data_IF_006424504186
#
_entry.id   IF_006424504186
#
_cell.length_a   1.000
_cell.length_b   1.000
_cell.length_c   1.000
_cell.angle_alpha   90.00
_cell.angle_beta   90.00
_cell.angle_gamma   90.00
#
_symmetry.space_group_name_H-M   'P 1'
#
loop_
_entity.id
_entity.type
_entity.pdbx_description
1 polymer ?
#
# COMPACT_ATOMS: atom_id res chain seq x y z
N UNK A 1 2.42 -15.51 65.69
CA UNK A 1 3.10 -15.91 64.74
C UNK A 1 3.06 -16.12 63.10
N UNK A 2 2.85 -14.71 63.14
CA UNK A 2 3.57 -13.79 62.87
C UNK A 2 4.49 -14.17 61.57
N UNK A 3 4.18 -13.05 60.70
CA UNK A 3 5.20 -12.82 59.84
C UNK A 3 4.03 -11.90 58.35
N UNK A 4 3.78 -10.77 57.92
CA UNK A 4 4.42 -9.96 57.54
C UNK A 4 5.15 -9.87 56.22
N UNK A 5 4.69 -9.49 55.05
CA UNK A 5 5.06 -8.10 54.74
C UNK A 5 4.11 -7.49 53.38
N UNK A 6 3.90 -6.40 53.57
CA UNK A 6 3.36 -5.46 52.73
C UNK A 6 3.62 -5.07 51.40
N UNK A 7 3.14 -5.37 50.55
CA UNK A 7 3.17 -4.29 49.16
C UNK A 7 1.81 -3.32 49.18
N UNK A 8 1.98 -2.41 49.06
CA UNK A 8 0.80 -1.37 48.27
C UNK A 8 0.50 -1.07 46.80
N UNK A 9 -0.91 -0.58 46.02
CA UNK A 9 -0.81 -0.24 45.63
C UNK A 9 -2.24 -0.56 44.38
N UNK A 10 -3.17 -0.82 44.62
CA UNK A 10 -4.66 -0.75 43.86
C UNK A 10 -4.50 0.17 43.30
N UNK A 11 -4.52 0.20 41.97
CA UNK A 11 -5.72 1.03 40.95
C UNK A 11 -5.77 -0.10 39.84
N UNK A 12 -7.15 -0.89 39.95
CA UNK A 12 -7.66 -1.04 38.56
C UNK A 12 -8.49 0.11 37.93
N UNK A 13 -7.61 0.39 36.73
CA UNK A 13 -8.36 2.03 36.29
C UNK A 13 -9.20 1.22 34.95
N UNK A 14 -10.62 1.06 35.53
CA UNK A 14 -11.79 0.94 34.58
C UNK A 14 -12.31 2.54 34.40
N UNK A 15 -11.52 2.82 33.44
CA UNK A 15 -11.24 4.51 33.05
C UNK A 15 -12.31 4.88 31.90
N UNK A 16 -13.45 4.80 32.30
CA UNK A 16 -14.68 6.13 31.55
C UNK A 16 -14.29 5.90 30.14
N UNK A 17 -15.85 5.43 29.51
CA UNK A 17 -16.34 5.68 28.14
C UNK A 17 -17.12 7.29 28.45
N UNK A 18 -16.53 8.40 28.57
CA UNK A 18 -16.19 9.70 28.28
C UNK A 18 -17.30 9.46 26.72
N UNK A 19 -18.47 9.22 27.03
CA UNK A 19 -19.00 9.62 25.45
C UNK A 19 -19.22 11.14 25.02
N UNK A 20 -18.33 11.55 24.99
CA UNK A 20 -19.14 12.93 24.06
C UNK A 20 -19.35 13.14 23.08
N UNK A 21 -21.12 12.90 23.07
CA UNK A 21 -22.07 13.19 21.68
C UNK A 21 -21.28 14.07 21.02
N UNK A 22 -20.59 14.47 20.60
CA UNK A 22 -20.35 15.22 19.00
C UNK A 22 -20.41 14.27 18.01
N UNK A 23 -21.26 14.73 16.91
CA UNK A 23 -21.19 13.86 15.36
C UNK A 23 -19.76 14.00 15.40
N UNK A 24 -19.33 13.34 14.55
CA UNK A 24 -17.88 13.39 14.15
C UNK A 24 -17.93 14.08 13.14
N UNK A 25 -16.92 15.19 13.42
CA UNK A 25 -17.04 16.18 12.70
C UNK A 25 -15.44 15.90 11.54
N UNK A 26 -15.95 16.34 10.63
CA UNK A 26 -15.14 15.57 9.41
C UNK A 26 -14.10 16.59 9.86
N UNK A 27 -12.38 16.22 9.82
CA UNK A 27 -11.54 16.94 10.05
C UNK A 27 -11.25 17.83 9.12
N UNK A 28 -10.80 19.24 9.31
CA UNK A 28 -10.81 20.03 8.73
C UNK A 28 -9.46 19.37 7.67
N UNK A 29 -9.97 20.22 6.28
CA UNK A 29 -10.13 19.32 4.74
C UNK A 29 -8.68 20.36 4.66
N UNK A 30 -7.16 19.33 4.76
CA UNK A 30 -5.77 19.88 4.54
C UNK A 30 -5.36 19.77 2.95
N UNK A 31 -4.77 20.51 2.55
CA UNK A 31 -3.55 19.61 0.96
C UNK A 31 -3.29 18.72 1.86
N UNK A 32 -2.95 18.22 0.37
CA UNK A 32 -2.50 16.40 0.50
C UNK A 32 -0.77 16.69 0.45
N UNK A 33 0.36 16.09 1.19
CA UNK A 33 1.43 16.60 1.23
C UNK A 33 2.00 15.27 0.93
N UNK A 34 3.64 15.36 0.64
CA UNK A 34 4.61 14.05 -0.10
C UNK A 34 3.84 13.41 0.98
N UNK A 35 4.29 13.66 2.14
CA UNK A 35 3.87 12.34 3.54
C UNK A 35 2.90 11.61 3.54
N UNK A 36 1.80 12.10 3.16
CA UNK A 36 0.48 11.13 2.78
C UNK A 36 0.59 10.02 1.48
N UNK A 37 1.46 10.49 0.88
CA UNK A 37 2.12 9.11 -0.43
C UNK A 37 3.03 8.42 0.16
N UNK A 38 2.51 6.99 -0.32
CA UNK A 38 3.25 5.79 -0.28
C UNK A 38 3.83 5.42 -1.64
N UNK A 39 4.74 5.24 -2.24
CA UNK A 39 4.77 4.14 -3.47
C UNK A 39 5.65 3.10 -3.32
N UNK A 40 4.82 2.05 -3.72
CA UNK A 40 4.86 0.48 -3.52
C UNK A 40 5.54 -0.24 -4.56
N UNK A 41 6.83 -0.91 -4.98
CA UNK A 41 7.03 -0.98 -6.20
C UNK A 41 7.59 -2.68 -5.66
N UNK A 42 7.61 -3.88 -6.57
CA UNK A 42 7.84 -5.03 -6.22
C UNK A 42 9.63 -4.92 -6.50
N UNK A 43 10.46 -4.31 -6.90
CA UNK A 43 11.69 -4.14 -7.14
C UNK A 43 12.74 -3.48 -6.48
N UNK A 44 13.48 -3.91 -5.42
CA UNK A 44 14.28 -2.23 -4.68
C UNK A 44 15.19 -1.87 -5.65
N UNK A 45 15.44 -2.33 -6.98
CA UNK A 45 16.19 -1.22 -8.12
C UNK A 45 15.20 0.09 -8.39
N UNK A 46 14.25 -0.41 -8.61
CA UNK A 46 12.67 0.41 -8.87
C UNK A 46 12.59 1.49 -7.41
N UNK A 47 12.99 1.05 -6.42
CA UNK A 47 12.32 1.76 -5.42
C UNK A 47 13.87 3.26 -5.62
N UNK A 48 14.70 2.44 -5.31
CA UNK A 48 15.91 3.66 -5.56
C UNK A 48 16.00 4.85 -6.47
N UNK A 49 15.47 3.95 -8.13
CA UNK A 49 15.40 4.77 -8.98
C UNK A 49 14.13 6.17 -8.70
N UNK A 50 12.77 5.64 -8.40
CA UNK A 50 11.92 6.45 -7.90
C UNK A 50 11.94 7.22 -6.82
N UNK A 51 13.24 7.17 -6.16
CA UNK A 51 13.44 7.79 -4.50
C UNK A 51 14.48 9.37 -5.36
N UNK A 52 15.51 8.63 -6.07
CA UNK A 52 16.33 9.11 -6.43
C UNK A 52 15.72 10.57 -7.35
N UNK A 53 14.11 10.28 -8.17
CA UNK A 53 13.72 11.24 -9.30
C UNK A 53 12.68 11.88 -8.30
N UNK A 54 12.60 11.16 -6.79
CA UNK A 54 11.66 12.36 -6.12
C UNK A 54 12.25 13.64 -5.55
N UNK A 55 13.57 12.93 -5.24
CA UNK A 55 14.58 13.52 -4.55
C UNK A 55 14.98 14.82 -5.09
N UNK A 56 15.12 14.46 -6.79
CA UNK A 56 15.02 15.88 -7.87
C UNK A 56 14.58 16.36 -7.82
N UNK A 57 13.18 16.05 -7.91
CA UNK A 57 11.81 16.85 -7.94
C UNK A 57 11.23 17.63 -6.28
N UNK A 58 12.18 17.51 -5.43
CA UNK A 58 11.44 18.05 -4.19
C UNK A 58 10.26 17.24 -3.81
N UNK A 59 10.38 16.46 -3.71
CA UNK A 59 9.60 15.17 -2.79
C UNK A 59 10.25 14.50 -2.36
N UNK A 60 11.27 14.25 -1.59
CA UNK A 60 12.34 13.63 -1.27
C UNK A 60 11.11 13.15 0.31
N UNK A 61 10.32 13.76 0.86
CA UNK A 61 9.28 13.03 2.16
C UNK A 61 8.67 11.75 1.12
N UNK A 62 8.29 11.70 0.38
CA UNK A 62 7.53 10.57 -0.26
C UNK A 62 8.10 9.79 0.11
N UNK A 63 7.27 8.24 1.11
CA UNK A 63 7.89 6.97 1.56
C UNK A 63 7.93 6.23 0.12
N UNK A 64 9.06 5.50 -0.36
CA UNK A 64 9.28 4.47 -1.64
C UNK A 64 9.55 3.22 -0.69
N UNK A 65 9.17 1.84 -1.34
CA UNK A 65 9.73 1.24 -0.73
C UNK A 65 9.07 -0.54 -1.24
N UNK A 66 9.49 -1.53 -0.92
CA UNK A 66 8.71 -2.92 -1.59
C UNK A 66 7.29 -3.40 -0.52
N UNK A 67 6.69 -4.08 -0.94
CA UNK A 67 5.36 -4.45 -0.14
C UNK A 67 5.63 -4.69 0.92
N UNK A 68 6.99 -5.45 1.25
CA UNK A 68 7.49 -6.10 2.51
C UNK A 68 7.70 -4.92 4.08
N UNK A 69 7.94 -4.01 2.95
CA UNK A 69 8.82 -2.87 4.20
C UNK A 69 7.27 -2.26 4.42
N UNK A 70 6.13 -1.93 4.02
CA UNK A 70 4.92 -1.37 4.09
C UNK A 70 3.94 -1.94 4.85
N UNK A 71 4.26 -3.53 5.92
CA UNK A 71 3.72 -4.34 6.42
C UNK A 71 3.12 -2.81 7.55
N UNK A 72 1.53 -3.04 8.08
CA UNK A 72 0.83 -2.14 9.35
C UNK A 72 0.88 -0.22 8.95
N UNK A 73 1.38 0.01 7.84
CA UNK A 73 1.45 1.28 6.71
C UNK A 73 0.30 1.30 6.13
N UNK A 74 -0.06 2.45 6.60
CA UNK A 74 -1.06 3.21 5.78
C UNK A 74 -0.92 4.92 5.00
N UNK A 75 -1.19 5.36 4.28
CA UNK A 75 -1.25 6.33 3.42
C UNK A 75 -2.60 6.95 2.84
N UNK A 76 -2.66 8.18 2.28
CA UNK A 76 -3.80 8.84 2.21
C UNK A 76 -4.12 8.31 0.85
N UNK A 77 -3.25 8.57 0.09
CA UNK A 77 -2.96 7.38 -1.43
C UNK A 77 -1.35 6.71 -1.61
N UNK A 78 -2.00 5.66 -2.29
CA UNK A 78 -0.94 4.42 -2.95
C UNK A 78 -0.55 4.55 -3.94
N UNK A 79 0.60 4.31 -4.34
CA UNK A 79 0.37 4.21 -6.03
C UNK A 79 1.59 3.24 -5.54
N UNK A 80 1.21 2.23 -6.74
CA UNK A 80 1.59 0.93 -7.20
C UNK A 80 2.50 0.59 -8.40
N UNK A 81 3.82 0.60 -8.49
CA UNK A 81 4.62 0.88 -9.52
C UNK A 81 5.20 -0.43 -9.99
N UNK A 82 4.48 -1.07 -10.89
CA UNK A 82 4.88 -2.54 -11.24
C UNK A 82 6.33 -2.98 -11.95
N UNK A 83 6.63 -1.79 -12.55
CA UNK A 83 8.32 -1.43 -13.39
C UNK A 83 8.43 -2.74 -14.11
N UNK A 84 7.64 -3.48 -14.94
CA UNK A 84 8.12 -3.62 -15.94
C UNK A 84 6.83 -3.94 -17.19
N UNK A 85 8.02 -3.87 -18.30
CA UNK A 85 6.82 -3.41 -19.44
C UNK A 85 6.16 -4.63 -20.13
N UNK A 86 7.03 -6.25 -19.96
CA UNK A 86 5.86 -6.85 -20.77
C UNK A 86 6.20 -8.43 -19.41
N UNK A 87 5.58 -9.18 -19.63
CA UNK A 87 5.92 -10.40 -18.82
C UNK A 87 7.64 -10.86 -18.68
N UNK A 88 8.03 -10.99 -19.60
CA UNK A 88 9.53 -11.15 -20.41
C UNK A 88 10.22 -10.44 -19.80
N UNK A 89 9.77 -9.14 -19.76
CA UNK A 89 11.06 -7.71 -18.75
C UNK A 89 11.02 -8.16 -17.56
N UNK A 90 9.76 -8.94 -16.82
CA UNK A 90 9.91 -9.21 -15.46
C UNK A 90 11.15 -9.78 -15.26
N UNK A 91 12.21 -9.53 -13.74
CA UNK A 91 13.31 -10.07 -13.53
C UNK A 91 12.64 -11.55 -13.25
N UNK A 92 11.57 -11.69 -12.16
CA UNK A 92 11.19 -12.79 -11.57
C UNK A 92 10.13 -13.42 -12.28
N UNK A 93 9.75 -13.29 -13.55
CA UNK A 93 8.28 -13.44 -14.23
C UNK A 93 7.49 -12.49 -13.76
N UNK A 94 6.13 -13.04 -14.41
CA UNK A 94 4.55 -12.53 -14.28
C UNK A 94 4.54 -13.32 -13.39
N UNK A 95 4.27 -14.23 -13.02
CA UNK A 95 3.97 -14.99 -11.63
C UNK A 95 4.36 -14.03 -10.36
N UNK A 96 5.60 -13.56 -10.27
CA UNK A 96 5.92 -12.81 -9.05
C UNK A 96 5.41 -11.74 -8.98
N UNK A 97 5.09 -10.77 -10.41
CA UNK A 97 4.81 -9.73 -10.15
C UNK A 97 3.00 -9.75 -10.16
N UNK A 98 2.36 -10.63 -10.56
CA UNK A 98 0.93 -10.85 -10.48
C UNK A 98 0.32 -11.47 -9.00
N UNK A 99 1.14 -12.02 -7.78
CA UNK A 99 0.77 -12.36 -6.65
C UNK A 99 -0.25 -11.37 -5.95
N UNK A 100 -1.07 -12.02 -5.71
CA UNK A 100 -2.23 -11.60 -4.98
C UNK A 100 -2.38 -10.68 -4.24
N UNK A 101 -1.43 -11.62 -3.40
CA UNK A 101 -1.55 -11.00 -1.80
C UNK A 101 -0.65 -10.02 -1.77
N UNK A 102 0.36 -9.44 -2.91
CA UNK A 102 0.98 -8.51 -2.88
C UNK A 102 0.32 -7.07 -3.45
N UNK A 103 -0.43 -7.61 -4.50
CA UNK A 103 -1.23 -6.35 -5.39
C UNK A 103 -2.12 -6.08 -3.65
N UNK A 104 -3.09 -7.44 -3.43
CA UNK A 104 -3.94 -6.50 -2.07
C UNK A 104 -3.73 -5.39 -1.02
N UNK A 105 -2.31 -6.32 -0.46
CA UNK A 105 -1.42 -5.67 0.08
C UNK A 105 -0.79 -4.10 -0.14
N UNK A 106 -0.55 -3.92 -1.36
CA UNK A 106 0.22 -2.43 -1.73
C UNK A 106 -1.19 -1.51 -2.18
N UNK A 107 -2.78 -2.21 -2.57
CA UNK A 107 -3.70 -1.30 -3.21
C UNK A 107 -4.51 -0.62 -1.68
N UNK A 108 -4.59 -2.06 -0.55
CA UNK A 108 -5.19 -1.37 0.45
C UNK A 108 -4.65 -0.92 1.21
N UNK A 109 -3.11 -0.03 1.68
CA UNK A 109 -2.33 0.85 1.97
C UNK A 109 -2.93 2.05 1.92
N UNK A 110 -3.85 1.95 1.26
CA UNK A 110 -4.71 3.49 0.25
C UNK A 110 -5.57 3.87 1.49
N UNK A 111 -5.78 4.44 1.89
CA UNK A 111 -6.85 5.67 2.99
C UNK A 111 -7.86 5.61 2.12
N UNK A 112 -7.48 6.64 0.70
CA UNK A 112 -8.31 7.59 -0.24
C UNK A 112 -8.25 6.66 -1.19
N UNK A 113 -7.37 6.74 -1.66
CA UNK A 113 -7.03 6.85 -3.36
C UNK A 113 -6.21 5.67 -3.42
N UNK A 114 -6.01 4.72 -4.56
CA UNK A 114 -4.84 3.90 -5.27
C UNK A 114 -4.56 4.25 -6.69
N UNK A 115 -3.65 3.91 -6.91
CA UNK A 115 -3.16 4.29 -8.34
C UNK A 115 -1.70 3.10 -8.82
N UNK A 116 -2.60 1.91 -9.62
CA UNK A 116 -1.89 1.05 -10.16
C UNK A 116 -1.07 1.35 -11.68
N UNK A 117 0.41 2.06 -11.67
CA UNK A 117 0.81 2.30 -12.98
C UNK A 117 1.56 0.90 -13.37
N UNK A 118 0.55 0.30 -14.43
CA UNK A 118 1.34 -1.01 -15.25
C UNK A 118 1.65 -0.52 -16.51
N UNK A 119 2.47 -1.48 -17.13
CA UNK A 119 2.41 -1.80 -18.77
C UNK A 119 1.15 -2.71 -19.48
N UNK A 120 0.45 -2.46 -20.43
CA UNK A 120 -0.63 -3.25 -20.88
C UNK A 120 0.29 -4.41 -21.29
N UNK A 121 1.23 -4.27 -22.25
CA UNK A 121 2.03 -5.41 -22.26
C UNK A 121 2.23 -6.44 -21.61
N UNK A 122 2.00 -5.89 -20.48
CA UNK A 122 1.82 -7.33 -19.16
C UNK A 122 0.95 -8.14 -19.81
N UNK A 123 -0.46 -7.51 -20.08
CA UNK A 123 -1.33 -8.71 -20.07
C UNK A 123 -0.99 -9.23 -21.39
N UNK A 124 -0.15 -9.03 -22.46
CA UNK A 124 0.12 -10.13 -23.96
C UNK A 124 0.79 -11.02 -23.76
N UNK A 125 1.76 -11.71 -22.43
CA UNK A 125 2.11 -12.55 -22.07
C UNK A 125 1.21 -13.86 -21.30
N UNK A 126 1.13 -14.61 -21.86
CA UNK A 126 0.04 -15.90 -21.78
C UNK A 126 1.14 -17.07 -21.01
N UNK A 127 0.47 -17.44 -19.94
CA UNK A 127 1.25 -18.04 -18.54
C UNK A 127 0.82 -19.59 -18.90
N UNK A 128 1.70 -20.56 -18.59
CA UNK A 128 1.76 -21.76 -18.98
C UNK A 128 1.10 -22.30 -18.15
N UNK A 129 0.70 -21.92 -17.39
CA UNK A 129 0.19 -23.07 -15.96
C UNK A 129 -1.14 -22.74 -15.77
N UNK A 130 -2.00 -23.03 -15.27
CA UNK A 130 -3.73 -22.86 -15.21
C UNK A 130 -3.81 -21.68 -14.25
N UNK A 131 -2.45 -21.60 -13.06
CA UNK A 131 -2.32 -20.75 -11.69
C UNK A 131 -2.04 -19.71 -12.70
N UNK A 132 -1.03 -19.47 -13.84
CA UNK A 132 -0.65 -18.09 -14.05
C UNK A 132 -1.77 -17.83 -14.96
N UNK A 133 -2.78 -18.06 -15.73
CA UNK A 133 -3.77 -18.12 -16.42
C UNK A 133 -4.79 -17.52 -15.56
N UNK A 134 -5.25 -18.00 -14.31
CA UNK A 134 -6.25 -17.72 -13.08
C UNK A 134 -5.69 -16.57 -12.59
N UNK A 135 -4.21 -16.18 -12.42
CA UNK A 135 -3.56 -14.13 -11.83
C UNK A 135 -3.59 -13.66 -13.03
N UNK A 136 -3.33 -13.77 -14.13
CA UNK A 136 -3.39 -12.92 -15.05
C UNK A 136 -5.33 -12.69 -15.48
N UNK A 137 -5.94 -12.98 -15.33
CA UNK A 137 -7.17 -13.49 -15.48
C UNK A 137 -7.71 -12.31 -14.06
N UNK A 138 -7.32 -12.56 -13.35
CA UNK A 138 -7.80 -11.80 -12.23
C UNK A 138 -7.20 -9.81 -12.22
N UNK A 139 -5.83 -10.09 -12.60
CA UNK A 139 -5.26 -8.96 -13.10
C UNK A 139 -5.77 -8.18 -13.61
N UNK A 140 -6.40 -8.63 -15.16
CA UNK A 140 -7.23 -8.06 -16.22
C UNK A 140 -8.38 -7.68 -15.63
N UNK A 141 -9.63 -8.27 -15.03
CA UNK A 141 -10.06 -7.77 -14.03
C UNK A 141 -10.10 -6.53 -13.71
N UNK A 142 -9.09 -6.58 -12.63
CA UNK A 142 -8.65 -5.65 -11.56
C UNK A 142 -8.21 -4.31 -12.47
N UNK A 143 -7.81 -4.48 -14.18
CA UNK A 143 -7.02 -3.25 -14.64
C UNK A 143 -8.16 -2.84 -14.97
N UNK A 144 -9.56 -3.30 -16.19
CA UNK A 144 -10.72 -3.43 -16.85
C UNK A 144 -11.79 -2.53 -15.88
N UNK A 145 -11.31 -2.62 -14.41
CA UNK A 145 -12.75 -1.95 -13.74
C UNK A 145 -12.64 -0.55 -14.03
N UNK A 146 -13.90 -0.23 -14.07
CA UNK A 146 -14.11 1.36 -14.53
C UNK A 146 -14.05 2.23 -13.33
N UNK A 147 -12.81 2.73 -13.09
CA UNK A 147 -12.75 3.79 -11.82
C UNK A 147 -11.59 5.05 -12.05
N UNK A 148 -12.07 5.74 -13.20
CA UNK A 148 -11.50 7.20 -13.01
C UNK A 148 -11.54 8.39 -13.05
N UNK A 149 -11.40 9.35 -12.08
CA UNK A 149 -12.39 10.22 -12.13
C UNK A 149 -11.68 11.39 -13.60
N UNK A 150 -12.51 11.95 -13.90
CA UNK A 150 -12.15 13.07 -15.66
C UNK A 150 -10.71 13.40 -14.94
N UNK A 151 -10.15 13.49 -16.22
CA UNK A 151 -9.19 14.14 -16.48
C UNK A 151 -9.45 15.77 -16.70
N UNK A 152 -8.26 16.68 -16.00
CA UNK A 152 -8.60 17.87 -15.93
C UNK A 152 -8.84 18.53 -17.38
#
# INVERSE_FOLDING_TARGET
>A
RETDVVREGGVVREGGVVREGGEPRAAPRRPLTAADIIIVTPYNAQASTVRAALEAAGLAPVRVGTVDKFQGQEAAVSIVSLAASSGRDAPRGLEFLLLPNRLNVAISRAEVAAYLVYSPGLLDDLPHTPEGVARLSAFARLVAAPGAPPRP
#
